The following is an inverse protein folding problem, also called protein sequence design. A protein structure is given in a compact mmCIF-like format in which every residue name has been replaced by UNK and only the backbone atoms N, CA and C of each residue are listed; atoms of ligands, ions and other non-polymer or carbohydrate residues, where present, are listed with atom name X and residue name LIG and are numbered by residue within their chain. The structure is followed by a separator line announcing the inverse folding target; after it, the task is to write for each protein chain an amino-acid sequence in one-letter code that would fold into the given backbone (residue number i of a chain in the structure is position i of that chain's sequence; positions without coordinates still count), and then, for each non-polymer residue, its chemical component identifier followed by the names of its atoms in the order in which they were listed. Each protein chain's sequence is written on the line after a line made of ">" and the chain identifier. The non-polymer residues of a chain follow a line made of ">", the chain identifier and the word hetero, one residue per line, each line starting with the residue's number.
data_IF_996241296588
#
_entry.id   IF_996241296588
#
_cell.length_a   1.000
_cell.length_b   1.000
_cell.length_c   1.000
_cell.angle_alpha   90.00
_cell.angle_beta   90.00
_cell.angle_gamma   90.00
#
_symmetry.space_group_name_H-M   'P 1'
#
loop_
_entity.id
_entity.type
_entity.pdbx_description
1 polymer ?
#
# COMPACT_ATOMS: atom_id res chain seq x y z
N UNK A 1 -8.72 28.65 -11.34
CA UNK A 1 -8.08 28.29 -12.30
C UNK A 1 -8.38 26.73 -11.88
N UNK A 2 -8.57 25.25 -13.59
CA UNK A 2 -8.69 24.36 -13.38
C UNK A 2 -6.85 24.00 -13.29
N UNK A 3 -6.38 23.14 -12.39
CA UNK A 3 -4.72 22.63 -12.03
C UNK A 3 -4.50 21.87 -13.18
N UNK A 4 -3.20 22.17 -13.99
CA UNK A 4 -3.02 20.90 -14.89
C UNK A 4 -2.18 19.82 -14.10
N UNK A 5 -2.39 19.05 -14.49
CA UNK A 5 -1.12 17.83 -13.95
C UNK A 5 0.14 18.48 -13.40
N UNK A 6 0.48 18.60 -12.67
CA UNK A 6 2.02 19.37 -12.49
C UNK A 6 2.48 18.33 -10.97
N UNK A 7 3.89 18.03 -11.25
CA UNK A 7 5.12 18.11 -10.55
C UNK A 7 5.95 18.63 -10.26
N UNK A 8 5.89 19.45 -9.35
CA UNK A 8 7.18 19.83 -8.70
C UNK A 8 8.09 19.63 -7.48
N UNK A 9 8.96 19.12 -8.09
CA UNK A 9 10.28 19.11 -7.17
C UNK A 9 10.36 20.24 -6.50
N UNK A 10 10.68 20.33 -5.34
CA UNK A 10 10.55 21.53 -4.00
C UNK A 10 12.23 21.91 -3.36
N UNK A 11 12.36 20.12 -2.75
CA UNK A 11 13.82 19.78 -2.36
C UNK A 11 14.39 18.72 -2.92
N UNK A 12 15.73 18.64 -2.35
CA UNK A 12 16.32 17.14 -2.04
C UNK A 12 17.38 17.05 -1.04
N UNK A 13 16.75 15.73 -0.62
CA UNK A 13 18.26 15.41 0.62
C UNK A 13 19.17 14.25 0.41
N UNK A 14 20.18 14.15 -0.09
CA UNK A 14 20.33 13.27 -1.33
C UNK A 14 19.69 12.46 -2.26
N UNK A 15 18.80 11.59 -2.43
CA UNK A 15 18.48 11.04 -3.23
C UNK A 15 16.98 11.41 -2.77
N UNK A 16 16.67 11.38 -1.72
CA UNK A 16 15.10 11.59 -0.96
C UNK A 16 14.02 12.86 -1.45
N UNK A 17 13.24 12.99 -1.52
CA UNK A 17 13.00 13.70 -2.60
C UNK A 17 11.66 14.91 -1.67
N UNK A 18 11.80 16.03 -1.50
CA UNK A 18 10.26 16.57 -1.45
C UNK A 18 9.40 16.91 -2.42
N UNK A 19 8.58 16.70 -3.27
CA UNK A 19 7.56 17.34 -4.39
C UNK A 19 6.08 17.85 -3.73
N UNK A 20 5.75 18.38 -4.80
CA UNK A 20 4.20 18.58 -4.85
C UNK A 20 3.31 18.33 -6.17
N UNK A 21 2.65 17.33 -6.28
CA UNK A 21 1.72 16.73 -7.21
C UNK A 21 0.42 17.77 -7.30
N UNK A 22 0.05 18.12 -8.13
CA UNK A 22 -0.80 19.54 -8.80
C UNK A 22 -1.87 18.90 -8.98
N UNK A 23 -3.66 18.45 -9.29
CA UNK A 23 -4.48 17.41 -9.93
C UNK A 23 -5.41 18.00 -9.98
N UNK A 24 -6.27 17.78 -10.40
CA UNK A 24 -7.79 18.22 -10.81
C UNK A 24 -8.43 18.15 -8.79
N UNK A 25 -8.16 17.64 -8.36
CA UNK A 25 -8.85 17.26 -6.77
C UNK A 25 -8.42 17.53 -5.56
N UNK A 26 -7.13 18.49 -5.85
CA UNK A 26 -6.51 18.79 -4.94
C UNK A 26 -4.56 18.28 -4.67
N UNK A 27 -3.79 18.89 -4.12
CA UNK A 27 -2.60 18.42 -4.24
C UNK A 27 -2.03 17.63 -3.09
N UNK A 28 -1.19 17.01 -3.70
CA UNK A 28 -0.27 15.76 -2.87
C UNK A 28 1.37 16.36 -2.85
N UNK A 29 1.15 16.60 -1.36
CA UNK A 29 2.55 16.70 -0.97
C UNK A 29 3.42 15.36 -1.19
N UNK A 30 4.52 14.88 -1.83
CA UNK A 30 5.43 13.66 -1.25
C UNK A 30 6.53 13.76 -0.33
N UNK A 31 7.18 13.08 -0.04
CA UNK A 31 6.21 11.34 0.06
C UNK A 31 5.15 11.29 0.60
N UNK A 32 4.29 10.32 0.17
CA UNK A 32 3.06 10.04 0.48
C UNK A 32 2.78 8.49 0.58
N UNK A 33 1.88 8.60 1.53
CA UNK A 33 1.24 6.94 2.17
C UNK A 33 -0.34 6.84 1.54
N UNK A 34 -0.94 6.35 0.35
CA UNK A 34 -1.90 6.27 0.03
C UNK A 34 -2.85 5.21 0.73
N UNK A 35 -3.97 5.33 1.74
CA UNK A 35 -4.90 4.37 2.35
C UNK A 35 -5.49 3.46 1.09
N UNK A 36 -5.62 2.54 0.96
CA UNK A 36 -6.37 1.50 0.15
C UNK A 36 -7.60 1.53 0.66
N UNK A 37 -8.11 1.94 -0.28
CA UNK A 37 -10.09 1.79 -0.13
C UNK A 37 -10.54 0.69 -1.64
N UNK A 38 -10.32 -0.53 -1.09
CA UNK A 38 -10.18 -1.25 -2.19
C UNK A 38 -11.71 -1.79 -2.93
N UNK A 39 -12.89 -1.63 -2.23
CA UNK A 39 -13.91 -1.60 -3.05
C UNK A 39 -14.98 -0.39 -2.04
N UNK A 40 -14.13 1.17 -3.12
CA UNK A 40 -15.01 2.30 -2.10
C UNK A 40 -14.59 2.33 -0.84
N UNK A 41 -13.99 1.81 0.14
CA UNK A 41 -13.85 1.76 1.52
C UNK A 41 -12.63 1.90 2.47
N UNK A 42 -12.32 2.31 2.89
CA UNK A 42 -10.75 1.91 3.18
C UNK A 42 -11.48 1.17 4.78
N UNK A 43 -11.14 -0.22 4.66
CA UNK A 43 -11.56 -1.19 5.38
C UNK A 43 -11.57 -0.90 6.95
N UNK A 44 -12.36 -0.63 7.73
CA UNK A 44 -12.97 -0.43 9.20
C UNK A 44 -12.57 0.82 9.36
N UNK A 45 -12.93 1.54 8.46
CA UNK A 45 -12.58 3.04 9.02
C UNK A 45 -13.79 3.71 8.18
N UNK A 46 -13.88 5.13 9.14
CA UNK A 46 -15.27 5.85 8.56
C UNK A 46 -14.26 6.83 7.68
N UNK A 47 -14.60 7.66 6.96
CA UNK A 47 -13.84 8.72 6.02
C UNK A 47 -13.90 9.66 6.63
N UNK A 48 -14.58 10.38 7.67
CA UNK A 48 -13.81 11.13 8.44
C UNK A 48 -13.17 11.40 9.31
N UNK A 49 -12.67 10.05 9.89
CA UNK A 49 -11.58 9.38 10.42
C UNK A 49 -10.18 9.63 9.54
N UNK A 50 -10.27 8.96 7.91
CA UNK A 50 -9.26 9.18 7.00
C UNK A 50 -8.81 10.53 7.03
N UNK A 51 -9.99 11.56 6.80
CA UNK A 51 -9.69 12.56 6.52
C UNK A 51 -9.01 13.52 8.06
N UNK A 52 -9.15 13.35 8.93
CA UNK A 52 -8.77 13.73 10.17
C UNK A 52 -7.35 13.00 10.72
N UNK A 53 -6.90 12.08 10.16
CA UNK A 53 -5.70 11.61 9.80
C UNK A 53 -4.70 12.26 8.67
N UNK A 54 -5.09 13.33 8.02
CA UNK A 54 -4.25 13.81 6.95
C UNK A 54 -4.35 13.15 6.00
N UNK A 55 -4.83 12.28 5.19
CA UNK A 55 -4.92 12.00 3.78
C UNK A 55 -5.27 12.67 3.19
N UNK A 56 -4.46 13.04 2.08
CA UNK A 56 -4.21 13.68 0.62
C UNK A 56 -5.30 12.93 -0.36
N UNK A 57 -4.68 11.42 -0.83
CA UNK A 57 -5.13 10.97 -1.78
C UNK A 57 -4.89 9.30 -1.16
N UNK A 58 -6.54 8.50 -1.80
CA UNK A 58 -6.25 6.88 -1.73
C UNK A 58 -6.10 6.35 -2.77
N UNK A 59 -6.43 4.64 -2.52
CA UNK A 59 -6.04 4.48 -4.15
C UNK A 59 -7.58 3.49 -4.00
N UNK A 60 -7.91 3.11 -4.96
CA UNK A 60 -8.76 1.96 -4.88
C UNK A 60 -8.72 0.99 -5.85
N UNK A 61 -9.09 -0.08 -5.77
CA UNK A 61 -8.95 -1.24 -6.71
C UNK A 61 -9.55 -1.59 -7.89
N UNK A 62 -9.64 -1.22 -9.02
CA UNK A 62 -10.77 -1.22 -10.44
C UNK A 62 -11.09 -2.72 -11.00
N UNK A 63 -10.42 -4.00 -10.32
CA UNK A 63 -10.70 -5.36 -10.22
C UNK A 63 -11.80 -5.71 -9.18
N UNK A 64 -12.31 -5.12 -8.25
CA UNK A 64 -12.88 -5.21 -6.93
C UNK A 64 -14.36 -4.41 -7.55
N UNK A 65 -14.11 -3.03 -7.71
CA UNK A 65 -15.33 -1.68 -8.04
C UNK A 65 -15.65 -2.59 -9.70
N UNK A 66 -15.26 -3.08 -10.22
CA UNK A 66 -16.28 -3.55 -11.90
C UNK A 66 -16.75 -4.87 -11.73
N UNK A 67 -16.46 -5.51 -10.69
CA UNK A 67 -16.61 -6.84 -10.42
C UNK A 67 -18.44 -6.34 -9.52
N UNK A 68 -17.91 -5.13 -8.52
CA UNK A 68 -18.85 -4.66 -7.54
C UNK A 68 -18.51 -3.47 -7.16
N UNK A 69 -19.59 -2.29 -7.40
CA UNK A 69 -21.00 -3.00 -7.64
C UNK A 69 -21.18 -2.57 -9.44
N UNK A 70 -19.69 -2.73 -10.37
CA UNK A 70 -20.07 -2.24 -12.01
C UNK A 70 -19.21 -1.32 -11.95
N UNK A 71 -18.67 -0.75 -12.87
CA UNK A 71 -18.17 0.62 -13.44
C UNK A 71 -19.26 1.33 -13.88
N UNK A 72 -20.44 1.00 -14.85
CA UNK A 72 -21.28 1.44 -15.22
C UNK A 72 -22.54 2.04 -13.95
N UNK A 73 -22.84 1.11 -12.97
CA UNK A 73 -23.40 2.17 -11.62
C UNK A 73 -22.20 3.20 -11.42
N UNK A 74 -21.06 3.11 -10.65
CA UNK A 74 -20.29 4.04 -10.55
C UNK A 74 -20.34 5.41 -11.13
N UNK A 75 -20.56 4.94 -12.46
CA UNK A 75 -20.35 6.47 -13.51
C UNK A 75 -21.21 6.81 -13.68
N UNK A 76 -22.90 6.24 -13.21
CA UNK A 76 -24.11 6.78 -13.00
C UNK A 76 -24.03 7.62 -12.01
N UNK A 77 -23.41 7.30 -10.79
CA UNK A 77 -23.16 8.06 -9.44
C UNK A 77 -22.36 9.08 -9.32
N UNK A 78 -21.67 9.21 -10.65
CA UNK A 78 -20.32 10.27 -10.89
C UNK A 78 -19.07 10.30 -10.17
N UNK A 79 -18.62 8.75 -10.33
CA UNK A 79 -17.49 8.57 -10.19
C UNK A 79 -17.70 8.05 -8.88
N UNK A 80 -16.43 7.25 -8.27
CA UNK A 80 -16.42 6.52 -7.24
C UNK A 80 -15.83 7.30 -5.79
N UNK A 81 -14.94 8.81 -6.56
CA UNK A 81 -15.13 9.58 -5.48
C UNK A 81 -16.47 10.19 -4.55
N UNK A 82 -16.97 10.52 -5.66
CA UNK A 82 -18.68 11.11 -5.18
C UNK A 82 -19.22 9.72 -4.66
N UNK A 83 -19.03 8.53 -5.34
CA UNK A 83 -19.95 7.29 -4.74
C UNK A 83 -19.92 7.48 -3.37
N UNK A 84 -18.33 7.40 -2.59
CA UNK A 84 -17.73 7.17 -1.67
C UNK A 84 -17.76 8.93 -0.53
N UNK A 85 -18.37 9.80 -1.07
CA UNK A 85 -18.03 10.68 -0.54
C UNK A 85 -16.52 11.38 -0.12
N UNK A 86 -15.47 11.19 -0.76
CA UNK A 86 -14.01 11.44 -1.22
C UNK A 86 -14.19 12.71 -1.94
N UNK A 87 -13.54 13.79 -1.79
CA UNK A 87 -13.38 15.33 -2.24
C UNK A 87 -11.92 15.27 -2.47
N UNK A 88 -11.02 14.67 -2.95
CA UNK A 88 -9.86 14.61 -2.81
C UNK A 88 -9.25 13.61 -3.84
N UNK A 89 -7.91 13.54 -4.84
CA UNK A 89 -7.46 13.12 -5.49
C UNK A 89 -7.68 11.15 -4.92
N UNK A 90 -8.03 10.70 -6.22
CA UNK A 90 -8.15 9.22 -5.87
C UNK A 90 -7.13 8.18 -6.74
N UNK A 91 -6.57 7.10 -6.47
CA UNK A 91 -6.10 6.77 -7.63
C UNK A 91 -6.75 5.50 -8.13
N UNK A 92 -6.37 5.03 -8.85
CA UNK A 92 -7.06 3.42 -9.62
C UNK A 92 -5.70 2.55 -9.56
N UNK A 93 -5.79 1.69 -9.45
CA UNK A 93 -5.10 0.11 -9.67
C UNK A 93 -5.49 -0.13 -11.35
N UNK A 94 -5.01 -0.97 -11.72
CA UNK A 94 -5.14 -1.48 -13.63
C UNK A 94 -6.09 -2.48 -12.77
N UNK A 95 -6.05 -3.28 -12.39
CA UNK A 95 -6.73 -4.01 -11.70
C UNK A 95 -6.14 -5.72 -12.17
N UNK A 96 -4.92 -5.52 -13.11
CA UNK A 96 -3.52 -6.27 -13.26
C UNK A 96 -3.43 -7.24 -12.14
N UNK A 97 -2.78 -7.02 -11.04
CA UNK A 97 -2.33 -7.37 -10.20
C UNK A 97 -3.37 -8.17 -8.99
N UNK A 98 -4.81 -8.14 -9.09
CA UNK A 98 -5.48 -9.08 -8.59
C UNK A 98 -5.50 -9.88 -9.27
N UNK A 99 -5.86 -9.95 -11.20
CA UNK A 99 -6.51 -10.69 -11.90
C UNK A 99 -5.35 -11.93 -11.64
N UNK A 100 -3.80 -11.61 -11.60
CA UNK A 100 -2.69 -12.20 -11.85
C UNK A 100 -2.58 -13.12 -10.72
N UNK A 101 -2.98 -12.70 -9.32
CA UNK A 101 -3.31 -13.50 -8.29
C UNK A 101 -4.40 -14.59 -8.67
N UNK A 102 -4.96 -14.38 -9.53
CA UNK A 102 -6.32 -15.65 -9.46
C UNK A 102 -5.80 -17.00 -10.20
N UNK A 103 -4.45 -17.04 -10.46
CA UNK A 103 -3.47 -18.48 -10.90
C UNK A 103 -4.15 -18.91 -11.99
N UNK A 104 -4.76 -20.08 -11.91
CA UNK A 104 -5.23 -20.94 -13.22
C UNK A 104 -6.80 -20.49 -13.69
N UNK A 105 -7.15 -19.46 -12.52
CA UNK A 105 -8.59 -18.95 -13.55
C UNK A 105 -8.30 -17.40 -14.15
N UNK A 106 -7.01 -17.87 -14.93
CA UNK A 106 -6.64 -16.78 -15.98
C UNK A 106 -5.95 -16.73 -16.89
N UNK A 107 -5.71 -16.57 -18.38
CA UNK A 107 -5.44 -16.73 -19.33
C UNK A 107 -4.55 -15.60 -20.03
N UNK A 108 -3.74 -15.19 -20.00
CA UNK A 108 -2.71 -14.55 -20.41
C UNK A 108 -2.73 -14.38 -22.13
N UNK A 109 -3.22 -13.40 -22.79
CA UNK A 109 -3.14 -13.07 -24.33
C UNK A 109 -2.02 -12.01 -24.76
N UNK A 110 -1.78 -11.49 -26.03
CA UNK A 110 -1.28 -10.06 -26.30
C UNK A 110 -1.65 -9.44 -26.68
N UNK A 111 -3.10 -9.26 -26.58
CA UNK A 111 -4.44 -8.00 -26.38
C UNK A 111 -5.12 -8.14 -24.40
N UNK A 112 -4.22 -8.79 -23.74
CA UNK A 112 -4.79 -8.74 -23.03
C UNK A 112 -5.14 -9.85 -22.09
N UNK A 113 -6.16 -9.68 -20.73
CA UNK A 113 -6.21 -11.49 -19.94
C UNK A 113 -7.88 -11.47 -19.71
N UNK A 114 -7.59 -13.00 -20.31
CA UNK A 114 -8.92 -13.48 -19.71
C UNK A 114 -9.42 -14.43 -18.35
N UNK A 115 -10.36 -14.01 -17.60
CA UNK A 115 -10.10 -14.31 -16.21
C UNK A 115 -11.81 -14.75 -15.90
N UNK A 116 -11.89 -15.43 -14.77
CA UNK A 116 -13.10 -16.23 -14.29
C UNK A 116 -12.92 -15.40 -12.82
N UNK A 117 -14.65 -14.58 -12.70
CA UNK A 117 -14.96 -13.74 -11.32
C UNK A 117 -14.37 -14.80 -10.35
N UNK A 118 -13.73 -14.50 -9.01
CA UNK A 118 -14.23 -14.95 -7.65
C UNK A 118 -15.37 -15.16 -7.47
N UNK A 119 -16.57 -13.77 -7.51
CA UNK A 119 -17.48 -14.08 -6.76
C UNK A 119 -18.59 -14.89 -7.45
N UNK A 120 -18.78 -15.21 -9.11
CA UNK A 120 -19.66 -15.58 -9.53
C UNK A 120 -19.19 -16.65 -10.63
N UNK A 121 -18.12 -16.85 -10.59
CA UNK A 121 -17.33 -17.80 -12.07
C UNK A 121 -17.63 -17.26 -13.67
N UNK A 122 -18.21 -15.85 -13.55
CA UNK A 122 -18.67 -15.09 -14.74
C UNK A 122 -16.98 -14.90 -15.61
N UNK A 123 -17.10 -14.97 -16.39
CA UNK A 123 -15.76 -15.13 -17.73
C UNK A 123 -15.63 -13.29 -17.84
N UNK A 124 -14.69 -12.96 -18.14
CA UNK A 124 -14.27 -11.71 -17.98
C UNK A 124 -13.39 -11.45 -19.02
N UNK A 125 -13.03 -10.42 -19.81
CA UNK A 125 -11.50 -10.06 -21.01
C UNK A 125 -11.15 -8.95 -20.55
N UNK A 126 -10.21 -8.45 -19.95
CA UNK A 126 -9.42 -7.05 -19.54
C UNK A 126 -8.57 -6.96 -21.08
N UNK A 127 -9.18 -5.86 -21.80
CA UNK A 127 -7.56 -5.50 -22.29
C UNK A 127 -6.98 -4.25 -21.83
N UNK A 128 -6.03 -3.55 -22.41
CA UNK A 128 -5.49 -2.26 -21.78
C UNK A 128 -5.94 -1.53 -21.65
N UNK A 129 -7.31 -0.90 -23.09
CA UNK A 129 -7.99 0.09 -23.52
C UNK A 129 -9.21 -0.26 -22.55
N UNK A 130 -9.86 -1.76 -22.07
CA UNK A 130 -11.36 -2.07 -21.01
C UNK A 130 -10.63 -1.67 -19.78
N UNK A 131 -9.46 -1.80 -19.10
CA UNK A 131 -9.02 -1.40 -17.86
C UNK A 131 -8.84 0.35 -17.68
N UNK A 132 -8.48 1.14 -18.94
CA UNK A 132 -8.39 2.21 -19.01
C UNK A 132 -9.79 3.40 -19.30
N UNK A 133 -10.60 2.16 -19.66
CA UNK A 133 -12.07 2.90 -19.48
C UNK A 133 -12.61 2.66 -18.33
N UNK A 134 -12.08 1.48 -17.52
CA UNK A 134 -12.84 1.22 -16.26
C UNK A 134 -12.87 2.29 -15.69
N UNK A 135 -11.28 2.74 -15.49
CA UNK A 135 -10.65 3.92 -14.45
C UNK A 135 -11.59 4.98 -15.15
N UNK A 136 -11.88 5.37 -16.45
CA UNK A 136 -12.21 6.31 -16.88
C UNK A 136 -13.60 6.52 -15.92
N UNK A 137 -14.37 5.45 -16.53
CA UNK A 137 -15.81 5.53 -15.55
C UNK A 137 -15.95 5.61 -14.29
N UNK A 138 -14.79 5.13 -13.53
CA UNK A 138 -14.55 5.47 -12.10
C UNK A 138 -14.31 6.75 -11.47
N UNK A 139 -14.15 7.69 -12.79
CA UNK A 139 -13.22 8.90 -12.48
C UNK A 139 -12.17 9.06 -11.49
N UNK A 140 -11.55 7.96 -11.69
CA UNK A 140 -10.22 8.18 -11.00
C UNK A 140 -9.15 9.62 -11.36
N UNK A 141 -8.69 10.15 -10.44
CA UNK A 141 -7.55 11.27 -10.59
C UNK A 141 -6.38 10.81 -11.22
N UNK A 142 -6.05 9.69 -10.86
CA UNK A 142 -4.89 9.10 -11.35
C UNK A 142 -5.45 7.59 -12.02
N UNK A 143 -4.48 7.44 -12.87
CA UNK A 143 -5.36 6.28 -13.64
C UNK A 143 -4.10 5.52 -13.72
N UNK A 144 -3.87 4.21 -13.52
CA UNK A 144 -2.60 3.00 -13.91
C UNK A 144 -2.47 2.22 -15.67
N UNK A 145 -1.42 2.10 -16.12
CA UNK A 145 -1.56 1.73 -17.56
C UNK A 145 -1.56 -0.27 -16.98
N UNK A 146 -2.30 -0.92 -17.47
CA UNK A 146 -2.20 -2.41 -17.69
C UNK A 146 -0.95 -2.79 -17.20
N UNK A 147 -0.63 -3.60 -16.65
CA UNK A 147 0.86 -4.51 -17.06
C UNK A 147 0.58 -5.90 -16.66
N UNK A 148 1.89 -6.71 -16.55
CA UNK A 148 1.68 -8.00 -16.52
C UNK A 148 2.40 -7.82 -15.31
N UNK A 149 2.03 -8.29 -14.03
CA UNK A 149 3.11 -8.38 -12.87
C UNK A 149 3.23 -10.05 -12.80
N UNK A 150 4.54 -10.77 -12.94
CA UNK A 150 4.96 -12.07 -12.48
C UNK A 150 5.90 -12.07 -10.87
N UNK A 151 5.43 -13.55 -10.78
CA UNK A 151 5.94 -13.79 -9.61
C UNK A 151 7.64 -13.33 -9.11
N UNK A 152 7.94 -13.70 -8.33
CA UNK A 152 9.32 -13.81 -7.93
C UNK A 152 9.11 -15.54 -7.01
N UNK A 153 10.69 -16.06 -7.66
CA UNK A 153 11.62 -16.02 -8.49
C UNK A 153 10.83 -16.25 -10.03
N UNK A 154 11.38 -15.53 -10.94
CA UNK A 154 11.44 -15.68 -12.43
C UNK A 154 12.65 -15.75 -12.95
N UNK A 155 12.73 -16.59 -13.96
CA UNK A 155 13.46 -16.53 -15.01
C UNK A 155 14.16 -14.64 -15.84
N UNK A 156 14.99 -14.70 -16.43
CA UNK A 156 15.53 -13.46 -17.57
C UNK A 156 14.68 -13.96 -18.27
N UNK A 157 14.36 -14.74 -19.13
CA UNK A 157 13.80 -14.82 -20.15
C UNK A 157 11.97 -14.27 -19.77
N UNK A 158 11.22 -15.01 -18.53
CA UNK A 158 10.24 -14.90 -18.47
C UNK A 158 10.17 -13.02 -18.26
N UNK A 159 10.86 -12.71 -17.43
CA UNK A 159 10.89 -11.07 -17.07
C UNK A 159 11.08 -10.19 -17.77
N UNK A 160 11.64 -10.54 -19.43
CA UNK A 160 11.81 -9.93 -20.13
C UNK A 160 10.47 -9.86 -21.56
N UNK A 161 9.99 -11.09 -21.43
CA UNK A 161 8.82 -11.41 -21.82
C UNK A 161 7.42 -10.78 -21.38
N UNK A 162 7.58 -10.77 -19.75
CA UNK A 162 6.40 -10.12 -19.45
C UNK A 162 6.92 -8.64 -19.11
N UNK A 163 7.88 -8.07 -18.99
CA UNK A 163 8.23 -6.25 -19.30
C UNK A 163 8.17 -5.81 -20.93
N UNK A 164 8.03 -7.02 -21.69
CA UNK A 164 7.28 -6.62 -23.01
C UNK A 164 6.35 -6.27 -23.56
N UNK A 165 5.59 -7.25 -23.10
CA UNK A 165 4.62 -7.56 -23.11
C UNK A 165 3.10 -5.97 -22.18
N UNK A 166 4.15 -6.01 -21.39
CA UNK A 166 3.53 -4.49 -20.32
C UNK A 166 3.75 -3.30 -21.19
N UNK A 167 4.76 -3.45 -22.06
CA UNK A 167 5.14 -1.93 -22.97
C UNK A 167 4.32 -2.07 -23.97
N UNK A 168 3.78 -2.97 -25.02
CA UNK A 168 2.95 -3.20 -25.45
C UNK A 168 1.80 -2.74 -25.31
N UNK A 169 1.16 -3.13 -23.86
CA UNK A 169 -0.18 -2.78 -23.24
C UNK A 169 0.21 -0.81 -22.55
N UNK A 170 1.34 -0.96 -22.13
CA UNK A 170 1.53 0.53 -22.22
C UNK A 170 1.14 1.49 -23.04
N UNK A 171 1.91 1.46 -24.56
CA UNK A 171 1.18 2.66 -25.26
C UNK A 171 -0.40 2.03 -25.34
N UNK A 172 -1.34 0.80 -25.70
CA UNK A 172 -2.81 0.74 -26.10
C UNK A 172 -3.36 1.69 -24.75
N UNK A 173 -2.76 1.76 -23.58
CA UNK A 173 -3.41 2.26 -22.76
C UNK A 173 -3.22 3.77 -22.64
N UNK A 174 -2.35 3.92 -22.92
CA UNK A 174 -1.55 5.82 -23.50
C UNK A 174 -3.03 6.02 -24.54
N UNK A 175 -2.93 5.31 -25.28
CA UNK A 175 -3.58 5.93 -26.48
C UNK A 175 -5.53 5.48 -26.22
N UNK A 176 -5.91 5.22 -25.17
CA UNK A 176 -7.21 4.59 -24.91
C UNK A 176 -7.16 5.89 -23.27
N UNK A 177 -5.99 6.96 -23.29
CA UNK A 177 -6.43 7.67 -21.90
C UNK A 177 -6.76 9.11 -21.95
N UNK A 178 -7.68 9.21 -21.46
CA UNK A 178 -8.92 10.20 -21.74
C UNK A 178 -8.45 11.55 -21.30
N UNK A 179 -7.41 12.24 -21.86
CA UNK A 179 -6.99 13.25 -21.64
C UNK A 179 -7.50 14.54 -20.73
N UNK A 180 -7.97 14.74 -19.09
CA UNK A 180 -8.47 15.69 -19.08
C UNK A 180 -7.59 16.69 -18.31
N UNK A 181 -7.78 17.97 -18.06
CA UNK A 181 -6.98 18.73 -17.29
C UNK A 181 -7.05 18.59 -15.64
N UNK A 182 -5.95 18.16 -14.88
CA UNK A 182 -5.51 17.73 -13.72
C UNK A 182 -5.62 15.80 -13.63
N UNK A 183 -5.91 15.72 -14.77
CA UNK A 183 -5.45 14.11 -14.74
C UNK A 183 -4.76 13.38 -15.21
N UNK A 184 -4.26 12.28 -14.50
CA UNK A 184 -2.33 11.73 -15.02
C UNK A 184 -3.05 10.20 -15.37
N UNK A 185 -2.12 9.56 -16.05
CA UNK A 185 -1.90 8.02 -16.48
C UNK A 185 -0.33 7.68 -15.69
N UNK A 186 -0.09 6.79 -14.89
CA UNK A 186 1.21 6.60 -15.20
C UNK A 186 1.52 5.11 -15.69
N UNK A 187 2.57 5.51 -15.77
CA UNK A 187 3.24 4.23 -16.50
C UNK A 187 4.13 2.97 -15.87
N UNK A 188 4.17 1.95 -15.44
CA UNK A 188 4.67 1.34 -14.60
C UNK A 188 5.55 0.16 -15.01
N UNK A 189 6.70 0.22 -14.88
CA UNK A 189 8.21 -0.22 -14.88
C UNK A 189 8.42 -1.91 -14.47
N UNK A 190 8.60 -2.43 -15.52
CA UNK A 190 8.70 -3.75 -15.00
C UNK A 190 10.17 -4.45 -15.45
N UNK A 191 10.23 -5.55 -15.51
CA UNK A 191 11.53 -6.33 -15.48
C UNK A 191 12.34 -7.01 -14.76
N UNK A 192 11.17 -7.23 -13.44
CA UNK A 192 11.64 -8.02 -12.30
C UNK A 192 12.79 -7.52 -11.83
N UNK A 193 14.31 -7.96 -11.10
CA UNK A 193 15.14 -7.44 -10.22
C UNK A 193 16.43 -7.22 -11.22
N UNK A 194 16.37 -7.85 -12.73
CA UNK A 194 17.16 -7.81 -14.06
C UNK A 194 17.16 -5.81 -14.03
N UNK A 195 18.69 -5.54 -14.01
CA UNK A 195 18.75 -4.05 -14.21
C UNK A 195 18.44 -3.37 -15.27
N UNK A 196 19.05 -4.19 -16.51
CA UNK A 196 18.86 -4.02 -18.36
C UNK A 196 17.75 -3.80 -18.50
N UNK A 197 16.51 -4.87 -18.09
CA UNK A 197 15.40 -4.66 -18.27
C UNK A 197 14.66 -3.79 -17.76
N UNK A 198 14.75 -3.11 -16.20
CA UNK A 198 14.11 -1.74 -15.83
C UNK A 198 15.15 -0.82 -16.68
N UNK A 199 16.23 -0.62 -16.64
CA UNK A 199 16.55 0.32 -18.19
C UNK A 199 15.52 0.39 -19.21
N UNK A 200 15.62 -0.70 -19.81
CA UNK A 200 14.82 -0.56 -21.17
C UNK A 200 13.11 0.19 -20.86
N UNK A 201 12.74 -0.94 -20.08
CA UNK A 201 11.50 -0.28 -19.55
C UNK A 201 11.43 1.11 -19.34
N UNK A 202 11.88 1.48 -18.35
CA UNK A 202 11.97 2.55 -18.02
C UNK A 202 12.25 3.99 -19.29
N UNK A 203 13.38 3.40 -20.36
CA UNK A 203 13.30 4.27 -21.47
C UNK A 203 12.47 4.06 -22.10
N UNK A 204 11.46 3.06 -22.67
CA UNK A 204 10.56 3.26 -23.49
C UNK A 204 9.12 3.44 -22.96
N UNK A 205 9.13 3.45 -21.44
CA UNK A 205 8.02 4.15 -21.29
C UNK A 205 8.24 5.79 -21.16
N UNK A 206 9.15 6.28 -20.55
CA UNK A 206 9.26 7.90 -20.93
C UNK A 206 9.57 8.32 -22.50
N UNK A 207 9.19 7.61 -23.75
CA UNK A 207 8.91 7.62 -24.89
C UNK A 207 7.03 8.24 -24.66
N UNK A 208 6.16 7.47 -24.09
CA UNK A 208 5.46 7.20 -24.04
C UNK A 208 4.25 8.76 -23.52
N UNK A 209 5.13 9.40 -22.52
CA UNK A 209 5.15 10.87 -21.35
C UNK A 209 4.07 10.58 -21.07
N UNK A 210 4.05 9.33 -20.14
CA UNK A 210 3.46 9.36 -18.86
C UNK A 210 3.39 10.82 -17.66
N UNK A 211 2.34 11.08 -17.18
CA UNK A 211 1.89 12.14 -15.76
C UNK A 211 3.26 11.83 -14.85
N UNK A 212 3.21 10.46 -14.50
CA UNK A 212 4.09 9.54 -13.74
C UNK A 212 4.54 8.50 -13.81
N UNK A 213 5.48 7.88 -12.84
CA UNK A 213 5.79 6.32 -13.40
C UNK A 213 5.89 5.43 -12.27
N UNK A 214 5.53 4.78 -12.40
CA UNK A 214 5.42 3.76 -11.38
C UNK A 214 6.35 2.35 -11.31
N UNK A 215 7.04 1.70 -10.02
CA UNK A 215 8.11 0.67 -10.23
C UNK A 215 7.42 -0.39 -9.76
N UNK A 216 7.21 -1.25 -10.47
CA UNK A 216 5.95 -2.40 -10.48
C UNK A 216 7.00 -3.74 -10.04
N UNK A 217 6.34 -5.00 -10.12
CA UNK A 217 6.99 -5.82 -9.82
C UNK A 217 8.18 -6.19 -8.79
N UNK A 218 7.97 -5.63 -7.93
CA UNK A 218 8.55 -5.97 -6.09
C UNK A 218 7.52 -5.96 -5.72
N UNK A 219 8.20 -6.38 -3.92
CA UNK A 219 7.47 -6.79 -2.67
C UNK A 219 6.53 -7.85 -3.20
N UNK A 220 6.90 -8.97 -3.91
CA UNK A 220 6.23 -10.19 -4.68
C UNK A 220 7.02 -11.39 -3.83
N UNK A 221 8.12 -11.42 -3.02
CA UNK A 221 8.85 -12.08 -2.42
C UNK A 221 10.26 -12.06 -2.52
N UNK A 222 11.05 -11.32 -3.04
CA UNK A 222 12.31 -11.05 -2.94
C UNK A 222 12.83 -11.05 -1.87
N UNK A 223 12.45 -10.19 -1.23
CA UNK A 223 13.15 -9.33 0.47
C UNK A 223 13.95 -8.51 0.24
N UNK A 224 13.98 -7.15 1.53
CA UNK A 224 14.22 -5.97 1.64
C UNK A 224 15.71 -5.79 0.66
N UNK A 225 16.84 -6.10 0.76
CA UNK A 225 17.69 -6.55 0.55
C UNK A 225 17.72 -6.16 -1.10
N UNK A 226 17.23 -7.16 -1.77
CA UNK A 226 17.16 -7.42 -3.38
C UNK A 226 16.07 -6.29 -3.98
N UNK A 227 14.99 -5.64 -3.02
CA UNK A 227 14.00 -4.59 -3.31
C UNK A 227 15.15 -3.39 -3.36
N UNK A 228 15.54 -2.96 -2.47
CA UNK A 228 16.17 -1.81 -2.69
C UNK A 228 17.36 -1.73 -3.71
N UNK A 229 18.24 -2.87 -3.95
CA UNK A 229 19.08 -2.96 -5.11
C UNK A 229 18.66 -2.81 -6.34
N UNK A 230 17.36 -3.54 -6.68
CA UNK A 230 16.62 -2.97 -7.48
C UNK A 230 16.15 -1.31 -7.37
N UNK A 231 16.08 -1.12 -6.34
CA UNK A 231 15.49 0.39 -6.61
C UNK A 231 16.31 1.35 -6.91
N UNK A 232 17.97 1.46 -6.53
CA UNK A 232 18.80 1.72 -6.80
C UNK A 232 19.59 1.75 -8.00
N UNK A 233 18.69 0.72 -8.90
CA UNK A 233 19.24 0.65 -9.90
C UNK A 233 18.26 0.85 -11.19
N UNK A 234 16.64 1.20 -10.63
CA UNK A 234 16.09 1.35 -11.54
C UNK A 234 15.46 2.92 -11.31
N UNK A 235 16.04 3.92 -9.88
CA UNK A 235 15.33 4.66 -10.15
C UNK A 235 15.93 6.30 -10.69
N UNK A 236 17.68 5.67 -11.29
CA UNK A 236 18.55 6.19 -11.94
C UNK A 236 18.25 6.42 -13.24
N UNK A 237 16.87 5.66 -13.51
CA UNK A 237 16.73 5.75 -15.04
C UNK A 237 15.39 6.81 -15.10
N UNK A 238 14.60 6.82 -14.35
CA UNK A 238 13.05 7.94 -13.86
C UNK A 238 13.79 9.10 -13.82
N UNK A 239 12.61 10.23 -14.55
CA UNK A 239 13.12 10.84 -14.63
C UNK A 239 12.81 12.09 -12.90
N UNK A 240 13.17 13.43 -13.00
CA UNK A 240 13.28 14.07 -12.22
C UNK A 240 11.98 15.06 -11.90
N UNK A 241 11.56 15.41 -13.15
CA UNK A 241 10.32 16.50 -13.11
C UNK A 241 8.60 15.20 -12.82
N UNK A 242 9.52 14.08 -12.56
CA UNK A 242 8.03 13.35 -12.88
C UNK A 242 7.81 12.29 -11.25
N UNK A 243 6.40 12.26 -10.83
CA UNK A 243 6.30 11.56 -9.41
C UNK A 243 6.80 9.91 -9.72
N UNK A 244 7.61 9.54 -8.64
CA UNK A 244 7.82 7.99 -8.85
C UNK A 244 7.08 7.35 -7.16
N UNK A 245 6.23 5.97 -8.28
CA UNK A 245 5.63 5.29 -7.30
C UNK A 245 6.17 3.87 -6.80
N UNK A 246 6.27 3.64 -6.18
CA UNK A 246 6.56 2.21 -5.24
C UNK A 246 5.24 1.49 -5.10
N UNK A 247 4.42 0.41 -5.73
CA UNK A 247 3.38 -0.15 -6.08
C UNK A 247 3.76 -1.02 -4.89
N UNK A 248 2.75 -1.21 -3.72
CA UNK A 248 1.97 -2.83 -2.79
C UNK A 248 3.58 -2.43 -1.60
N UNK A 249 4.55 -1.56 -1.67
CA UNK A 249 5.79 -1.63 -0.44
C UNK A 249 4.77 -0.84 0.61
N UNK A 250 5.11 -1.50 2.02
CA UNK A 250 4.43 -0.72 3.08
C UNK A 250 4.86 -1.44 4.49
N UNK A 251 6.18 -1.78 4.82
CA UNK A 251 6.64 -2.10 5.69
C UNK A 251 7.13 -0.79 6.18
N UNK A 252 6.91 -0.30 7.26
CA UNK A 252 7.53 1.21 7.96
C UNK A 252 8.93 1.35 7.69
N UNK A 253 10.44 0.05 7.74
CA UNK A 253 11.37 0.43 7.10
C UNK A 253 11.42 0.44 5.75
N UNK A 254 10.46 -0.36 5.07
CA UNK A 254 10.88 0.07 3.85
C UNK A 254 10.90 0.81 3.36
N UNK A 255 9.31 1.85 3.71
CA UNK A 255 9.34 2.66 3.26
C UNK A 255 10.04 4.25 3.52
N UNK A 256 10.64 4.03 4.59
CA UNK A 256 11.67 5.05 4.95
C UNK A 256 13.11 4.44 3.20
N UNK A 257 13.46 3.03 3.30
CA UNK A 257 14.52 3.29 3.11
C UNK A 257 14.60 3.01 1.09
N UNK A 258 12.53 2.99 0.80
CA UNK A 258 12.60 3.45 -0.65
C UNK A 258 12.53 5.33 -0.43
N UNK A 259 12.15 5.74 0.33
CA UNK A 259 12.13 7.56 -0.03
C UNK A 259 13.74 7.75 -0.19
N UNK A 260 14.93 7.27 0.72
CA UNK A 260 16.12 7.17 0.58
C UNK A 260 16.74 7.11 -0.78
N UNK A 261 15.97 6.08 -1.76
CA UNK A 261 16.00 6.10 -3.25
C UNK A 261 15.74 6.89 -4.16
N UNK A 262 14.44 7.85 -3.64
CA UNK A 262 14.07 8.74 -4.31
C UNK A 262 12.66 8.41 -5.18
N UNK A 263 12.19 7.18 -3.91
CA UNK A 263 10.69 6.98 -4.30
C UNK A 263 9.94 8.25 -3.88
N UNK A 264 8.71 8.74 -4.16
CA UNK A 264 7.58 9.46 -3.58
C UNK A 264 6.49 9.10 -3.18
N UNK A 265 6.15 8.20 -3.76
CA UNK A 265 4.26 7.83 -3.34
C UNK A 265 4.45 5.98 -3.44
N UNK A 266 3.23 5.85 -2.50
CA UNK A 266 3.14 4.07 -1.79
C UNK A 266 1.88 4.03 -1.43
N UNK A 267 1.42 2.89 -1.43
CA UNK A 267 0.42 1.65 -1.34
C UNK A 267 0.55 0.73 -0.54
N UNK A 268 0.42 0.28 0.29
CA UNK A 268 -0.59 -1.04 0.63
C UNK A 268 -1.24 -0.98 1.91
N UNK A 269 -2.12 -2.28 1.61
CA UNK A 269 -2.98 -3.05 2.43
C UNK A 269 -2.72 -3.26 4.09
N UNK A 270 -1.36 -3.17 4.40
CA UNK A 270 -0.34 -3.74 5.39
C UNK A 270 -1.05 -2.86 6.51
N UNK A 271 -1.70 -1.54 6.63
CA UNK A 271 -2.01 -0.62 8.03
C UNK A 271 -3.23 -1.16 8.66
N UNK A 272 -4.28 -1.83 7.58
CA UNK A 272 -4.81 -2.08 7.85
C UNK A 272 -5.41 -3.37 7.94
N UNK A 273 -5.06 -4.23 7.28
CA UNK A 273 -5.07 -5.91 7.28
C UNK A 273 -4.44 -5.70 8.54
N UNK A 274 -3.07 -5.53 8.81
CA UNK A 274 -2.48 -5.50 10.60
C UNK A 274 -3.34 -5.20 11.60
N UNK A 275 -3.84 -3.90 11.56
CA UNK A 275 -4.98 -3.36 12.05
C UNK A 275 -6.34 -4.11 12.75
N UNK A 276 -6.92 -4.58 11.50
CA UNK A 276 -8.02 -6.17 11.88
C UNK A 276 -7.60 -6.97 12.40
N UNK A 277 -6.45 -7.58 12.08
CA UNK A 277 -5.78 -8.66 13.01
C UNK A 277 -5.44 -8.89 14.36
N UNK A 278 -5.19 -7.11 15.10
CA UNK A 278 -4.67 -7.06 16.32
C UNK A 278 -2.92 -6.29 16.16
N UNK A 279 -2.28 -6.41 14.68
CA UNK A 279 -1.28 -5.66 15.00
C UNK A 279 -1.45 -4.19 14.67
N UNK A 280 -0.63 -3.39 15.59
CA UNK A 280 -0.40 -2.08 15.58
C UNK A 280 1.31 -2.01 15.15
N UNK A 281 1.17 -0.83 14.57
CA UNK A 281 2.85 -0.02 14.57
C UNK A 281 2.48 1.23 14.75
N UNK A 282 4.40 1.22 15.84
CA UNK A 282 4.58 2.43 16.69
C UNK A 282 6.00 2.85 16.98
N UNK A 283 6.04 3.56 16.95
CA UNK A 283 7.60 4.28 17.33
C UNK A 283 8.62 3.18 17.95
N UNK A 284 8.29 2.39 18.39
CA UNK A 284 8.84 1.49 18.77
C UNK A 284 8.50 0.13 18.07
N UNK A 285 8.57 -0.15 17.02
CA UNK A 285 8.07 -1.37 15.85
C UNK A 285 6.52 -1.75 16.47
N UNK A 286 6.83 -3.01 16.39
CA UNK A 286 5.40 -3.49 16.02
C UNK A 286 4.41 -4.74 17.46
N UNK A 287 3.17 -4.03 17.51
CA UNK A 287 2.51 -4.48 19.08
C UNK A 287 1.22 -5.18 18.59
N UNK A 288 1.43 -6.59 18.89
CA UNK A 288 0.31 -7.37 18.92
C UNK A 288 -0.34 -7.39 20.15
N UNK A 289 -1.90 -6.38 20.13
CA UNK A 289 -2.17 -5.95 21.07
C UNK A 289 -3.35 -7.44 21.57
N UNK A 290 -3.15 -8.75 20.81
CA UNK A 290 -4.16 -10.00 21.22
C UNK A 290 -3.27 -10.52 22.12
N UNK A 291 -1.91 -10.47 22.56
CA UNK A 291 -0.71 -11.41 23.17
C UNK A 291 -1.49 -10.28 25.03
N UNK A 292 -1.40 -11.34 26.02
CA UNK A 292 -2.07 -11.96 27.08
C UNK A 292 -1.27 -10.81 27.67
N UNK A 293 0.14 -10.01 27.89
CA UNK A 293 0.57 -9.26 28.99
C UNK A 293 0.18 -7.92 28.68
N UNK A 294 -0.61 -7.51 27.58
CA UNK A 294 -1.37 -6.42 27.26
C UNK A 294 -2.96 -5.98 27.96
N UNK A 295 -3.21 -7.14 29.09
CA UNK A 295 -4.60 -7.67 29.76
C UNK A 295 -4.66 -6.61 31.06
N UNK A 296 -3.39 -5.97 31.28
CA UNK A 296 -3.46 -4.79 32.69
C UNK A 296 -3.03 -4.14 31.62
N UNK A 297 -2.64 -3.73 30.83
CA UNK A 297 -1.60 -2.34 30.35
C UNK A 297 -2.54 -1.55 30.10
N UNK A 298 -2.17 -0.16 31.07
CA UNK A 298 -3.24 0.86 30.99
C UNK A 298 -2.40 2.01 29.91
N UNK A 299 -1.05 1.56 29.43
CA UNK A 299 -0.29 2.84 28.41
C UNK A 299 -1.30 2.80 27.00
N UNK A 300 -1.18 3.47 26.36
CA UNK A 300 -1.83 3.72 24.72
C UNK A 300 -1.17 2.67 23.53
N UNK A 301 -1.37 2.96 22.85
CA UNK A 301 -0.74 1.90 22.14
C UNK A 301 0.94 2.55 21.60
N UNK A 302 0.82 3.63 21.68
CA UNK A 302 2.31 4.49 21.44
C UNK A 302 1.66 5.74 22.25
N UNK A 303 2.92 6.35 23.11
CA UNK A 303 3.52 7.17 24.03
C UNK A 303 3.60 8.26 23.09
N UNK A 304 4.28 8.57 22.14
CA UNK A 304 4.83 9.38 20.85
C UNK A 304 3.28 9.61 19.96
N UNK A 305 2.04 8.97 19.81
CA UNK A 305 1.34 9.13 18.80
C UNK A 305 0.04 10.02 19.80
N UNK A 306 -0.86 10.91 19.29
CA UNK A 306 -1.66 11.57 19.39
C UNK A 306 -2.61 11.46 18.51
N UNK A 307 -2.75 10.40 17.68
CA UNK A 307 -4.42 9.84 17.43
C UNK A 307 -5.17 9.81 18.32
N UNK A 308 -6.40 9.68 17.87
CA UNK A 308 -7.69 9.28 18.48
C UNK A 308 -7.17 8.12 19.36
N UNK A 309 -7.73 7.13 18.81
CA UNK A 309 -6.94 5.71 19.60
C UNK A 309 -6.57 5.83 20.69
N UNK A 310 -4.65 6.67 20.51
CA UNK A 310 -3.42 6.67 21.45
C UNK A 310 -4.09 7.78 22.80
N UNK A 311 -4.99 8.85 22.49
CA UNK A 311 -5.51 9.54 23.29
C UNK A 311 -6.48 9.04 24.09
N UNK A 312 -7.18 8.32 23.51
CA UNK A 312 -8.61 7.64 24.67
C UNK A 312 -8.71 6.31 24.99
N UNK A 313 -7.78 5.55 24.88
CA UNK A 313 -7.83 3.76 25.24
C UNK A 313 -6.49 3.06 25.38
N UNK A 314 -6.74 2.61 26.21
CA UNK A 314 -5.72 1.84 26.64
C UNK A 314 -5.12 0.67 25.91
N UNK A 315 -3.96 0.01 25.95
CA UNK A 315 -4.04 -1.62 25.28
C UNK A 315 -4.81 -2.10 26.13
N UNK A 316 -4.84 -2.49 27.52
CA UNK A 316 -5.99 -3.30 27.78
C UNK A 316 -6.98 -3.18 27.75
N UNK A 317 -7.87 -2.16 27.15
CA UNK A 317 -9.18 -2.04 26.37
C UNK A 317 -9.14 -2.60 24.91
N UNK A 318 -8.37 -2.20 24.26
CA UNK A 318 -7.80 -2.69 23.08
C UNK A 318 -7.80 -4.15 23.13
N UNK A 319 -7.00 -4.71 23.62
CA UNK A 319 -6.92 -6.03 24.19
C UNK A 319 -8.09 -7.14 24.04
N UNK A 320 -8.67 -6.78 25.58
CA UNK A 320 -10.69 -6.87 25.64
C UNK A 320 -11.21 -7.12 24.21
N UNK A 321 -11.05 -5.46 23.89
CA UNK A 321 -11.89 -5.34 22.75
C UNK A 321 -11.73 -6.53 21.52
N UNK A 322 -10.28 -7.42 20.99
CA UNK A 322 -10.02 -8.05 20.39
C UNK A 322 -10.29 -9.43 20.73
N UNK A 323 -10.31 -9.63 22.29
CA UNK A 323 -10.72 -10.84 22.96
C UNK A 323 -12.17 -11.18 22.66
N UNK A 324 -12.66 -9.92 23.24
CA UNK A 324 -14.58 -9.83 22.69
C UNK A 324 -14.94 -10.41 21.34
N UNK A 325 -13.83 -9.98 20.24
CA UNK A 325 -14.02 -9.96 18.55
C UNK A 325 -15.06 -8.72 18.38
N UNK A 326 -15.16 -7.75 18.95
CA UNK A 326 -15.70 -6.19 19.40
C UNK A 326 -14.95 -5.84 17.61
N UNK A 327 -16.36 -5.03 16.85
CA UNK A 327 -15.65 -4.52 16.04
C UNK A 327 -14.96 -3.14 15.61
N UNK A 328 -14.90 -2.57 17.01
CA UNK A 328 -14.26 -1.04 17.64
C UNK A 328 -13.31 -1.46 17.75
N UNK A 329 -12.82 -2.83 17.87
CA UNK A 329 -11.24 -3.13 18.22
C UNK A 329 -10.61 -2.77 16.68
N UNK A 330 -11.14 -3.60 15.82
CA UNK A 330 -10.76 -3.69 14.50
C UNK A 330 -10.37 -2.30 13.70
N UNK A 331 -11.79 -1.18 13.99
CA UNK A 331 -11.51 0.45 14.07
C UNK A 331 -10.45 1.16 14.54
N UNK A 332 -10.36 1.38 15.54
CA UNK A 332 -9.24 1.55 16.49
C UNK A 332 -7.83 1.47 16.07
N UNK A 333 -7.12 0.30 16.05
CA UNK A 333 -6.33 -0.03 15.16
C UNK A 333 -6.03 -0.25 14.33
N UNK A 334 -7.25 0.11 12.92
CA UNK A 334 -6.92 0.61 11.57
C UNK A 334 -6.45 2.04 11.67
N UNK A 335 -7.56 2.94 12.62
CA UNK A 335 -7.58 4.21 12.68
C UNK A 335 -5.95 4.79 13.01
N UNK A 336 -5.28 4.26 14.35
CA UNK A 336 -3.86 4.12 14.58
C UNK A 336 -2.61 3.98 14.03
N UNK A 337 -2.97 2.81 12.91
CA UNK A 337 -2.28 2.24 11.89
C UNK A 337 -2.16 3.23 10.97
N UNK A 338 -3.29 3.60 10.35
CA UNK A 338 -3.29 4.81 9.28
C UNK A 338 -2.83 5.80 9.63
N UNK A 339 -2.97 6.78 10.87
CA UNK A 339 -2.29 7.39 11.64
C UNK A 339 -0.72 7.67 11.33
N UNK A 340 -0.31 6.67 12.31
CA UNK A 340 0.87 6.71 12.14
C UNK A 340 1.79 6.60 10.74
N UNK A 341 1.47 6.18 9.67
CA UNK A 341 1.87 6.18 8.27
C UNK A 341 2.28 7.43 8.00
N UNK A 342 0.50 7.73 8.01
CA UNK A 342 0.56 9.34 7.42
C UNK A 342 1.39 10.42 8.10
N UNK A 343 1.54 10.07 9.66
CA UNK A 343 2.27 10.78 10.44
C UNK A 343 4.13 10.66 10.26
N UNK A 344 4.21 9.14 9.59
CA UNK A 344 6.00 9.02 9.33
C UNK A 344 6.19 9.67 7.87
N UNK A 345 5.07 9.88 7.20
CA UNK A 345 5.82 10.87 5.87
C UNK A 345 5.12 12.14 5.94
N UNK A 346 4.85 12.66 7.25
CA UNK A 346 4.68 13.88 7.41
C UNK A 346 6.28 14.17 7.81
N UNK A 347 6.26 13.54 8.43
CA UNK A 347 7.91 13.99 9.36
C UNK A 347 8.99 13.60 8.14
N UNK A 348 9.15 12.61 7.68
CA UNK A 348 9.95 12.88 6.51
C UNK A 348 10.21 13.61 5.70
N UNK A 349 8.93 14.19 5.56
CA UNK A 349 9.01 15.91 3.98
C UNK A 349 9.55 16.62 5.08
N UNK A 350 8.96 16.62 6.22
CA UNK A 350 10.10 17.86 7.27
C UNK A 350 11.52 17.39 7.31
N UNK A 351 11.56 16.46 7.58
CA UNK A 351 13.57 16.06 7.92
C UNK A 351 13.74 16.40 6.12
N UNK A 352 13.53 16.39 5.38
CA UNK A 352 14.30 16.04 3.87
C UNK A 352 14.22 17.68 3.36
N UNK A 353 13.31 18.35 4.09
CA UNK A 353 13.04 20.06 3.66
C UNK A 353 14.36 20.69 5.17
N UNK A 354 14.64 20.22 6.01
CA UNK A 354 15.55 20.76 6.94
C UNK A 354 16.71 19.87 6.22
N UNK A 355 17.40 19.17 5.47
CA UNK A 355 18.49 18.51 5.31
C UNK A 355 19.18 17.50 6.12
N UNK A 356 18.27 17.01 6.69
CA UNK A 356 18.28 16.30 8.11
C UNK A 356 18.24 14.80 7.94
N UNK A 357 17.45 14.42 6.63
CA UNK A 357 17.02 12.91 6.04
C UNK A 357 17.70 11.60 6.80
N UNK A 358 19.10 12.00 7.01
CA UNK A 358 19.62 10.26 7.41
C UNK A 358 19.60 10.29 8.95
N UNK A 359 19.80 11.35 9.31
CA UNK A 359 19.65 11.72 10.96
C UNK A 359 18.04 11.38 11.10
N UNK A 360 17.16 11.70 10.86
CA UNK A 360 15.59 11.06 10.55
C UNK A 360 15.59 9.05 11.03
N UNK A 361 16.47 9.45 9.76
CA UNK A 361 16.54 7.71 9.15
C UNK A 361 16.88 6.91 10.29
N UNK A 362 17.92 6.92 10.75
CA UNK A 362 19.21 6.75 11.43
C UNK A 362 18.40 6.31 13.22
N UNK A 363 17.55 7.82 13.36
CA UNK A 363 16.67 7.57 14.60
C UNK A 363 15.61 6.64 14.52
N UNK A 364 14.81 7.48 13.33
CA UNK A 364 14.12 6.21 13.69
C UNK A 364 14.05 4.82 13.41
N UNK A 365 14.99 4.21 12.40
CA UNK A 365 15.33 2.89 12.64
C UNK A 365 15.96 2.10 14.09
N UNK A 366 16.74 2.98 14.80
CA UNK A 366 17.11 2.18 16.00
C UNK A 366 15.70 2.72 16.97
N UNK A 367 14.95 3.04 16.96
CA UNK A 367 13.69 4.16 18.21
C UNK A 367 12.74 2.28 17.09
N UNK A 368 13.09 1.93 16.16
CA UNK A 368 11.68 0.69 15.37
C UNK A 368 12.28 -0.30 16.04
N UNK A 369 13.31 -0.61 15.76
CA UNK A 369 13.62 -2.14 16.31
C UNK A 369 14.52 -1.82 17.87
N UNK A 370 14.05 -0.74 18.73
CA UNK A 370 14.61 -0.94 19.67
C UNK A 370 13.10 -2.24 21.10
N UNK A 371 12.43 -2.12 20.01
CA UNK A 371 11.27 -2.80 20.49
C UNK A 371 10.39 -2.08 21.40
N UNK A 372 9.34 -2.97 22.03
CA UNK A 372 8.42 -1.90 23.10
C UNK A 372 8.61 -2.32 24.22
N UNK A 373 9.21 -3.46 24.85
CA UNK A 373 9.15 -3.56 25.70
C UNK A 373 10.87 -3.78 26.32
N UNK A 374 11.25 -3.22 27.39
CA UNK A 374 12.38 -3.56 27.77
C UNK A 374 12.89 -4.67 27.82
N UNK A 375 13.87 -5.39 27.37
CA UNK A 375 14.56 -7.03 27.38
C UNK A 375 14.40 -7.03 29.08
N UNK A 376 13.04 -6.87 30.01
CA UNK A 376 13.10 -7.95 31.30
C UNK A 376 14.01 -9.45 31.38
N UNK A 377 15.44 -9.15 31.50
CA UNK A 377 16.19 -10.71 31.76
C UNK A 377 14.78 -11.74 32.19
N UNK A 378 14.00 -12.29 31.56
CA UNK A 378 13.31 -13.43 32.29
C UNK A 378 14.57 -15.20 32.60
N UNK A 379 14.50 -14.30 34.22
CA UNK A 379 15.23 -15.28 34.60
C UNK A 379 14.46 -16.28 34.59
N UNK A 380 14.56 -17.75 33.82
CA UNK A 380 13.36 -19.05 33.57
C UNK A 380 13.73 -19.59 34.96
N UNK A 381 12.39 -18.88 36.07
CA UNK A 381 12.31 -19.80 36.74
C UNK A 381 11.10 -21.17 36.11
N UNK A 382 11.40 -22.42 36.33
CA UNK A 382 10.82 -23.12 35.79
C UNK A 382 9.14 -22.71 36.59
N UNK A 383 8.84 -22.58 36.78
CA UNK A 383 7.11 -22.73 36.97
C UNK A 383 7.03 -24.00 36.41
N UNK A 384 6.99 -25.46 37.00
CA UNK A 384 6.19 -26.52 36.60
C UNK A 384 4.75 -25.85 36.94
N UNK A 385 4.16 -26.10 35.92
CA UNK A 385 2.73 -26.28 36.09
C UNK A 385 2.22 -27.12 36.94
N UNK A 386 2.02 -27.02 38.08
CA UNK A 386 1.42 -28.02 38.86
C UNK A 386 -0.06 -28.75 38.22
N UNK A 387 -0.33 -29.25 37.62
CA UNK A 387 -1.36 -30.38 36.91
C UNK A 387 -1.75 -30.45 38.18
N UNK A 388 -3.10 -30.10 38.54
CA UNK A 388 -4.11 -30.57 39.95
C UNK A 388 -4.53 -32.03 39.25
N UNK A 389 -4.87 -33.07 40.73
CA UNK A 389 -5.03 -34.03 40.42
C UNK A 389 -6.29 -34.43 39.42
N UNK A 390 -7.19 -33.29 39.84
CA UNK A 390 -8.65 -33.29 38.85
C UNK A 390 -8.21 -33.33 37.18
N UNK A 391 -7.29 -32.55 36.81
CA UNK A 391 -6.83 -32.74 35.34
C UNK A 391 -6.38 -33.78 35.21
N UNK A 392 -5.86 -34.65 35.85
CA UNK A 392 -5.68 -36.11 35.65
C UNK A 392 -6.51 -36.98 35.66
N UNK A 393 -7.94 -37.42 36.23
CA UNK A 393 -8.85 -37.63 35.90
C UNK A 393 -10.07 -37.55 34.32
N UNK A 394 -10.29 -36.41 34.43
CA UNK A 394 -10.44 -35.70 32.83
C UNK A 394 -9.68 -36.48 31.72
N UNK A 395 -8.30 -36.53 31.72
CA UNK A 395 -7.84 -37.41 30.88
C UNK A 395 -7.88 -39.17 30.71
N UNK A 396 -8.19 -39.47 31.55
CA UNK A 396 -8.27 -41.12 31.65
C UNK A 396 -9.60 -41.36 31.49
N UNK A 397 -10.97 -40.51 31.27
CA UNK A 397 -11.99 -40.54 30.46
C UNK A 397 -12.58 -40.61 28.98
N UNK A 398 -11.44 -39.98 28.71
CA UNK A 398 -11.05 -40.02 27.20
C UNK A 398 -10.56 -40.55 26.52
N UNK A 399 -9.89 -41.73 26.80
CA UNK A 399 -9.17 -42.78 26.23
C UNK A 399 -10.29 -43.79 26.28
N UNK A 400 -11.23 -43.68 26.77
CA UNK A 400 -11.75 -45.38 26.88
C UNK A 400 -13.31 -44.82 26.03
N UNK A 401 -13.42 -44.50 25.11
CA UNK A 401 -14.56 -44.06 24.02
C UNK A 401 -14.12 -44.72 22.78
#
# INVERSE_FOLDING_TARGET
>A
MINKFNFKLLSKDKNARLGKLETAHGDIDTPIFMPVGTAATVKAMHLRDIKASGAQIILANTYHLMLRPGQENIKKMGGVRKFMGWNKPLLTDSGGFQIMSLGKLRKIQNDGVTFKSHLDGTKYFLSPEISTDIQNSLDATITMQLDECIPFPASYEESERAMKLSLEWATKSREAFQNRTGYGQFGIIQGSIFPDLRKESSKKLTELNFEGYAIGGLAVGEGQELMFETLDNTTKFMLENKPRYLMGVGKPDDLVGAIKRGVDMFDCVLPTRSGRTGQAFTSKGQVNIKNSRHSLDTRPLDIDCNCDTCRNYSRAYLHHLFKAQEILGLMLLSLHNIHFYLNLMKNIRESIKNSDFDKFEKTFLENYYSGDIDIISVSYTHLRAHETPEHRVCRGLLEKK
#
